data_IF_061901262525
#
_entry.id   IF_061901262525
#
_cell.length_a   1.000
_cell.length_b   1.000
_cell.length_c   1.000
_cell.angle_alpha   90.00
_cell.angle_beta   90.00
_cell.angle_gamma   90.00
#
_symmetry.space_group_name_H-M   'P 1'
#
loop_
_entity.id
_entity.type
_entity.pdbx_description
1 polymer ?
#
# COMPACT_ATOMS: atom_id res chain seq x y z
N UNK A 1 12.05 14.40 -14.97
CA UNK A 1 13.62 13.84 -14.73
C UNK A 1 12.91 13.00 -13.83
N UNK A 2 13.48 11.55 -13.85
CA UNK A 2 13.46 10.81 -12.93
C UNK A 2 14.25 11.15 -11.76
N UNK A 3 13.93 10.72 -10.33
CA UNK A 3 14.93 10.79 -8.97
C UNK A 3 15.36 9.52 -9.16
N UNK A 4 16.52 9.97 -8.25
CA UNK A 4 16.88 8.47 -7.10
C UNK A 4 16.13 8.05 -6.73
N UNK A 5 16.40 6.59 -6.36
CA UNK A 5 15.06 5.66 -5.38
C UNK A 5 14.98 6.03 -3.97
N UNK A 6 16.13 6.33 -3.19
CA UNK A 6 16.33 6.83 -2.05
C UNK A 6 15.59 8.46 -2.00
N UNK A 7 15.75 8.95 -2.87
CA UNK A 7 14.76 10.53 -2.78
C UNK A 7 13.38 10.11 -2.94
N UNK A 8 12.82 9.09 -3.59
CA UNK A 8 11.44 8.62 -3.88
C UNK A 8 11.08 8.44 -2.74
N UNK A 9 11.87 7.26 -2.32
CA UNK A 9 11.77 6.61 -1.08
C UNK A 9 11.18 7.61 0.11
N UNK A 10 12.19 8.61 0.74
CA UNK A 10 12.27 9.61 1.79
C UNK A 10 11.15 10.44 1.19
N UNK A 11 10.86 11.06 -0.16
CA UNK A 11 9.60 11.61 -0.11
C UNK A 11 8.35 11.13 0.31
N UNK A 12 8.48 9.92 -0.05
CA UNK A 12 6.95 9.06 -0.19
C UNK A 12 6.61 8.73 1.50
N UNK A 13 7.44 8.81 2.72
CA UNK A 13 7.56 8.66 3.70
C UNK A 13 7.02 9.84 4.36
N UNK A 14 7.59 10.73 4.49
CA UNK A 14 7.25 12.51 4.57
C UNK A 14 6.09 12.06 4.02
N UNK A 15 5.34 11.95 2.84
CA UNK A 15 4.03 12.51 2.67
C UNK A 15 2.86 11.53 3.27
N UNK A 16 2.98 10.04 3.45
CA UNK A 16 2.54 9.21 4.10
C UNK A 16 2.65 9.58 5.54
N UNK A 17 3.55 10.40 6.29
CA UNK A 17 3.52 10.61 7.15
C UNK A 17 2.80 12.28 7.64
N UNK A 18 2.33 12.96 6.69
CA UNK A 18 1.73 14.07 6.21
C UNK A 18 0.70 13.79 5.94
N UNK A 19 -0.21 12.89 5.29
CA UNK A 19 -1.60 12.57 5.07
C UNK A 19 -1.88 11.20 5.98
N UNK A 20 -1.50 10.31 6.55
CA UNK A 20 -1.66 9.06 6.85
C UNK A 20 -1.88 8.78 8.22
N UNK A 21 -2.74 8.61 9.13
CA UNK A 21 -2.39 7.96 10.50
C UNK A 21 -1.53 6.58 10.34
N UNK A 22 -0.67 6.46 11.16
CA UNK A 22 -0.12 5.05 11.38
C UNK A 22 -0.92 4.35 11.77
N UNK A 23 -0.78 3.15 10.92
CA UNK A 23 -1.60 1.60 11.07
C UNK A 23 -1.40 1.20 12.57
N UNK A 24 -2.49 0.52 13.25
CA UNK A 24 -2.64 0.32 14.46
C UNK A 24 -1.55 -0.97 15.01
N UNK A 25 -1.33 -1.93 13.89
CA UNK A 25 -0.16 -2.57 14.02
C UNK A 25 1.29 -1.90 14.03
N UNK A 26 1.45 -1.12 14.00
CA UNK A 26 2.97 -0.10 13.52
C UNK A 26 3.35 -0.44 12.34
N UNK A 27 5.02 0.14 11.84
CA UNK A 27 5.19 -0.23 11.19
C UNK A 27 6.20 -1.42 11.68
N UNK A 28 6.80 -1.87 9.92
CA UNK A 28 7.65 -3.05 10.12
C UNK A 28 8.80 -2.56 10.00
N UNK A 29 9.63 -2.52 11.10
CA UNK A 29 11.03 -1.88 11.36
C UNK A 29 11.82 -2.20 9.84
N UNK A 30 12.39 -1.20 9.41
CA UNK A 30 13.35 -1.21 7.72
C UNK A 30 12.28 -1.53 7.04
N UNK A 31 11.16 -2.24 6.98
CA UNK A 31 11.14 -3.02 5.65
C UNK A 31 9.61 -2.34 5.37
N UNK A 32 8.90 -2.30 6.06
CA UNK A 32 7.57 -1.63 5.29
C UNK A 32 7.35 -0.45 6.46
N UNK A 33 6.23 1.01 6.08
CA UNK A 33 5.52 1.54 6.67
C UNK A 33 3.98 0.95 6.06
N UNK A 34 2.94 1.27 7.34
CA UNK A 34 1.88 1.30 7.30
C UNK A 34 0.78 2.33 7.89
N UNK A 35 -0.11 2.36 6.93
CA UNK A 35 -0.52 3.96 6.91
C UNK A 35 -2.11 3.42 6.36
N UNK A 36 -3.27 4.34 7.47
CA UNK A 36 -4.89 4.55 7.10
C UNK A 36 -4.62 5.91 6.77
N UNK A 37 -5.44 5.91 5.18
CA UNK A 37 -5.65 7.14 4.89
C UNK A 37 -6.99 7.62 4.48
N UNK A 38 -7.59 8.49 5.27
CA UNK A 38 -8.77 9.03 5.10
C UNK A 38 -8.92 10.44 5.10
N UNK A 39 -9.93 10.60 3.54
CA UNK A 39 -10.34 12.01 3.64
C UNK A 39 -11.55 12.66 4.27
N UNK A 40 -11.55 13.74 4.52
CA UNK A 40 -12.60 14.26 5.65
C UNK A 40 -14.00 13.71 5.33
N UNK A 41 -14.18 12.95 6.30
CA UNK A 41 -16.03 11.86 6.21
C UNK A 41 -16.15 10.85 5.36
N UNK A 42 -14.71 10.87 5.23
CA UNK A 42 -14.34 9.56 4.38
C UNK A 42 -14.21 7.83 5.13
N UNK A 43 -14.52 7.06 4.26
CA UNK A 43 -13.69 5.55 4.65
C UNK A 43 -12.21 5.78 5.02
N UNK A 44 -12.08 5.08 6.06
CA UNK A 44 -10.60 4.87 5.96
C UNK A 44 -10.00 4.02 5.19
N UNK A 45 -9.19 4.12 4.53
CA UNK A 45 -8.58 3.22 3.43
C UNK A 45 -6.73 2.87 3.74
N UNK A 46 -6.47 1.35 3.94
CA UNK A 46 -4.95 0.98 4.42
C UNK A 46 -4.51 1.21 3.02
N UNK A 47 -2.96 1.68 2.77
CA UNK A 47 -1.71 1.39 2.04
C UNK A 47 -0.66 0.94 3.13
N UNK A 48 0.20 0.19 2.95
CA UNK A 48 1.34 -0.16 2.48
C UNK A 48 2.80 0.31 1.81
N UNK A 49 4.07 0.72 1.99
CA UNK A 49 4.95 1.48 1.56
C UNK A 49 6.03 0.37 1.94
N UNK A 50 6.61 0.09 0.79
CA UNK A 50 8.10 -0.91 1.11
C UNK A 50 9.40 0.31 1.57
N UNK A 51 9.72 0.14 2.36
CA UNK A 51 11.10 1.36 2.86
C UNK A 51 12.51 0.95 2.69
N UNK A 52 12.25 -0.72 2.37
CA UNK A 52 13.17 -1.18 2.52
C UNK A 52 14.47 -0.85 1.22
N UNK A 53 15.45 -0.26 1.74
CA UNK A 53 16.23 0.22 0.71
C UNK A 53 16.57 -0.19 -0.53
N UNK A 54 16.64 -1.90 -0.08
CA UNK A 54 16.61 -2.88 -1.33
C UNK A 54 15.57 -3.42 -2.66
N UNK A 55 14.66 -2.98 -1.87
CA UNK A 55 13.38 -3.12 -2.39
C UNK A 55 13.44 -1.93 -3.51
N UNK A 56 12.10 -2.09 -4.70
CA UNK A 56 11.94 -0.98 -4.93
C UNK A 56 10.75 -0.17 -4.18
N UNK A 57 10.59 0.58 -4.54
CA UNK A 57 9.30 1.71 -4.12
C UNK A 57 7.67 1.13 -3.95
N UNK A 58 7.40 -0.22 -3.57
CA UNK A 58 6.39 -0.37 -4.08
C UNK A 58 4.94 0.13 -2.79
N UNK A 59 4.30 0.57 -3.06
CA UNK A 59 2.90 0.95 -2.68
C UNK A 59 1.60 0.48 -2.86
N UNK A 60 1.86 -0.12 -1.79
CA UNK A 60 0.38 -1.57 -1.85
C UNK A 60 -0.98 -0.53 -1.61
N UNK A 61 -2.22 -0.93 -2.71
CA UNK A 61 -3.19 -0.46 -2.40
C UNK A 61 -4.32 -1.64 -2.47
N UNK A 62 -5.41 -1.88 -1.70
CA UNK A 62 -6.44 -2.71 -2.57
C UNK A 62 -7.24 -1.88 -3.79
N UNK A 63 -7.47 -3.24 -4.41
CA UNK A 63 -8.06 -3.07 -6.09
C UNK A 63 -8.75 -1.85 -6.65
N UNK A 64 -9.79 -2.01 -6.04
CA UNK A 64 -10.90 -1.29 -6.12
C UNK A 64 -10.80 0.50 -5.27
N UNK A 65 -9.95 0.77 -4.79
CA UNK A 65 -9.36 2.17 -4.00
C UNK A 65 -8.40 2.49 -5.76
N UNK A 66 -7.68 1.44 -6.28
CA UNK A 66 -6.90 1.87 -7.31
C UNK A 66 -7.67 2.30 -8.10
N UNK A 67 -8.90 2.42 -8.81
CA UNK A 67 -9.99 2.62 -9.45
C UNK A 67 -9.30 2.77 -11.00
N UNK A 68 -9.58 3.92 -11.57
CA UNK A 68 -8.81 3.91 -13.03
C UNK A 68 -7.37 4.07 -13.12
N UNK A 69 -6.26 3.73 -11.70
CA UNK A 69 -5.04 4.11 -12.26
C UNK A 69 -4.85 2.40 -12.36
N UNK A 70 -5.61 1.58 -11.81
CA UNK A 70 -5.23 -0.02 -12.02
C UNK A 70 -4.39 -0.28 -13.08
N UNK A 71 -4.62 -0.06 -14.08
CA UNK A 71 -3.42 -0.31 -14.99
C UNK A 71 -1.91 0.52 -15.06
N UNK A 72 -1.61 1.18 -14.54
CA UNK A 72 -0.41 1.78 -14.07
C UNK A 72 0.55 0.98 -13.09
N UNK A 73 -0.08 -0.46 -12.75
CA UNK A 73 0.23 -0.86 -11.27
C UNK A 73 -0.05 -2.31 -11.94
N UNK A 74 0.80 -3.27 -10.88
CA UNK A 74 0.79 -4.21 -10.82
C UNK A 74 -0.29 -4.96 -10.54
N UNK A 75 -1.18 -6.10 -11.06
CA UNK A 75 -2.44 -6.65 -10.18
C UNK A 75 -1.50 -7.75 -8.98
N UNK A 76 -2.27 -7.83 -7.69
CA UNK A 76 -1.97 -8.66 -7.18
C UNK A 76 -3.13 -9.87 -6.39
N UNK A 77 -3.32 -10.73 -7.01
CA UNK A 77 -4.59 -11.40 -6.15
C UNK A 77 -4.28 -12.11 -4.78
N UNK A 78 -5.66 -11.97 -4.17
CA UNK A 78 -5.00 -12.26 -3.11
C UNK A 78 -4.12 -14.15 -2.71
N UNK A 79 -4.97 -14.54 -3.28
CA UNK A 79 -3.80 -15.56 -3.77
C UNK A 79 -2.45 -15.89 -3.57
N UNK A 80 -1.91 -14.69 -4.71
CA UNK A 80 -0.49 -14.27 -4.38
C UNK A 80 0.79 -13.77 -3.49
N UNK A 81 -0.68 -13.33 -2.35
CA UNK A 81 0.18 -12.81 -0.94
C UNK A 81 1.07 -13.23 0.12
N UNK A 82 0.35 -14.75 -0.17
CA UNK A 82 0.91 -16.58 0.89
C UNK A 82 1.59 -17.26 -0.06
N UNK A 83 2.25 -17.70 0.43
CA UNK A 83 3.24 -19.19 -0.15
C UNK A 83 2.71 -20.25 0.12
N UNK A 84 1.90 -20.87 0.89
CA UNK A 84 1.46 -21.84 1.26
C UNK A 84 0.51 -22.34 2.42
N UNK A 85 -0.32 -23.06 2.62
CA UNK A 85 -0.89 -23.18 3.81
C UNK A 85 -0.39 -23.72 4.79
N UNK A 86 -0.86 -23.10 5.84
CA UNK A 86 -0.02 -23.81 7.04
C UNK A 86 -1.20 -25.94 7.44
N UNK A 87 -0.17 -25.91 8.54
CA UNK A 87 -1.06 -27.16 9.17
C UNK A 87 -2.15 -26.89 10.17
N UNK A 88 -2.44 -25.96 10.38
CA UNK A 88 -3.64 -25.22 10.98
C UNK A 88 -4.82 -24.60 10.15
N UNK A 89 -4.42 -24.75 8.08
CA UNK A 89 -5.17 -24.00 7.47
C UNK A 89 -4.96 -22.97 7.82
N UNK A 90 -4.33 -21.81 7.98
CA UNK A 90 -4.05 -20.41 7.99
C UNK A 90 -3.26 -19.94 6.52
N UNK A 91 -3.39 -19.15 5.89
CA UNK A 91 -1.95 -18.99 4.95
C UNK A 91 -0.98 -18.57 5.63
N UNK A 92 0.37 -19.04 5.29
CA UNK A 92 1.98 -18.37 5.19
C UNK A 92 2.20 -17.31 4.70
N UNK A 93 2.43 -16.22 5.28
CA UNK A 93 3.18 -15.75 4.21
C UNK A 93 4.34 -15.54 4.51
N UNK A 94 4.88 -15.11 3.17
CA UNK A 94 6.81 -15.24 2.83
C UNK A 94 6.91 -13.53 2.54
N UNK A 95 7.40 -13.38 1.47
CA UNK A 95 8.18 -11.49 1.75
C UNK A 95 6.52 -10.44 1.78
N UNK A 96 5.41 -11.36 1.68
CA UNK A 96 4.16 -10.18 2.24
C UNK A 96 3.76 -10.31 3.26
N UNK A 97 4.37 -10.53 4.74
CA UNK A 97 4.09 -10.81 5.59
C UNK A 97 3.86 -9.64 6.21
N UNK A 98 4.27 -8.29 5.76
CA UNK A 98 4.13 -6.96 5.94
C UNK A 98 2.75 -6.60 5.95
N UNK A 99 1.92 -7.50 4.89
CA UNK A 99 0.57 -6.92 4.55
C UNK A 99 -0.39 -8.13 5.48
N UNK A 100 0.09 -9.29 6.14
CA UNK A 100 -0.87 -10.14 6.62
C UNK A 100 -1.84 -9.23 7.93
N UNK A 101 -1.27 -8.54 8.35
CA UNK A 101 -1.52 -7.87 9.96
C UNK A 101 -2.32 -6.74 9.22
N UNK A 102 -2.74 -6.42 8.39
CA UNK A 102 -3.53 -5.18 7.86
C UNK A 102 -4.86 -5.93 7.13
N UNK A 103 -6.10 -6.01 7.85
CA UNK A 103 -7.00 -6.36 7.64
C UNK A 103 -8.17 -6.02 5.94
N UNK A 104 -7.34 -5.00 5.69
CA UNK A 104 -8.09 -4.71 4.06
C UNK A 104 -7.12 -4.93 3.30
N UNK A 105 -5.92 -4.93 3.41
CA UNK A 105 -5.21 -5.72 2.04
C UNK A 105 -4.05 -7.30 2.26
N UNK A 106 -4.22 -7.98 3.87
CA UNK A 106 -3.89 -9.02 3.98
C UNK A 106 -4.58 -10.31 3.04
N UNK A 107 -5.48 -10.43 2.90
CA UNK A 107 -6.22 -11.30 2.03
C UNK A 107 -6.90 -10.64 0.89
N UNK A 108 -6.82 -9.23 0.24
CA UNK A 108 -7.83 -8.82 -0.61
C UNK A 108 -6.95 -9.01 -2.04
N UNK A 109 -7.37 -8.58 -3.32
CA UNK A 109 -6.92 -8.40 -4.56
C UNK A 109 -6.39 -6.72 -4.38
N UNK A 110 -5.10 -6.65 -4.52
CA UNK A 110 -4.10 -5.44 -4.88
C UNK A 110 -3.90 -5.02 -6.18
N UNK A 111 -3.51 -3.93 -5.99
CA UNK A 111 -2.43 -3.25 -7.11
C UNK A 111 -0.82 -2.75 -6.11
N UNK A 112 0.13 -3.13 -6.66
CA UNK A 112 1.01 -2.52 -6.32
C UNK A 112 1.97 -1.76 -6.97
N UNK A 113 1.97 -0.79 -6.91
CA UNK A 113 2.22 0.64 -7.63
C UNK A 113 3.84 0.70 -7.56
N UNK A 114 4.64 1.32 -8.80
CA UNK A 114 6.23 1.55 -7.86
C UNK A 114 6.29 3.22 -8.76
N UNK A 115 6.54 4.52 -7.90
CA UNK A 115 6.15 5.19 -8.23
C UNK A 115 7.87 5.47 -8.67
N UNK A 116 7.73 6.17 -10.04
CA UNK A 116 9.29 6.71 -10.47
C UNK A 116 9.43 7.84 -10.17
N UNK A 117 8.68 8.89 -9.86
CA UNK A 117 8.07 10.07 -9.63
C UNK A 117 7.55 10.92 -8.62
N UNK A 118 7.41 12.01 -8.06
CA UNK A 118 6.52 12.52 -7.04
C UNK A 118 5.11 12.85 -8.04
N UNK A 119 5.10 13.20 -8.97
CA UNK A 119 4.16 13.13 -10.11
C UNK A 119 2.90 11.79 -9.84
N UNK A 120 3.70 10.70 -10.01
CA UNK A 120 2.80 9.38 -10.01
C UNK A 120 2.49 9.25 -8.59
N UNK A 121 3.52 9.26 -7.56
CA UNK A 121 3.19 9.18 -6.26
C UNK A 121 1.73 10.22 -5.54
N UNK A 122 1.60 11.23 -6.08
CA UNK A 122 0.47 12.33 -5.76
C UNK A 122 -0.29 11.70 -6.26
N UNK A 123 -0.51 11.19 -7.78
CA UNK A 123 -1.43 10.86 -8.69
C UNK A 123 -2.34 9.47 -7.87
N UNK A 124 -1.46 8.61 -7.04
CA UNK A 124 -2.06 7.57 -6.78
C UNK A 124 -2.63 7.81 -5.27
N UNK A 125 -1.83 8.60 -4.35
CA UNK A 125 -2.29 8.47 -3.29
C UNK A 125 -4.00 9.60 -3.45
N UNK A 126 -4.27 11.02 -4.13
CA UNK A 126 -5.22 11.68 -4.25
C UNK A 126 -6.12 10.49 -5.05
N UNK A 127 -5.77 9.35 -5.91
CA UNK A 127 -6.87 8.41 -5.85
C UNK A 127 -7.08 7.38 -4.68
N UNK A 128 -6.68 7.11 -4.10
CA UNK A 128 -6.59 6.58 -2.83
C UNK A 128 -7.80 7.62 -1.89
N UNK A 129 -7.26 8.87 -1.73
CA UNK A 129 -8.05 9.89 -0.69
C UNK A 129 -9.31 9.87 -1.36
N UNK A 130 -9.45 10.14 -3.01
CA UNK A 130 -10.87 10.46 -3.60
C UNK A 130 -11.35 9.24 -3.57
N UNK A 131 -11.18 7.71 -3.66
CA UNK A 131 -11.47 6.71 -3.30
C UNK A 131 -12.02 6.21 -2.08
N UNK A 132 -11.55 6.93 -0.64
CA UNK A 132 -12.11 7.21 0.53
C UNK A 132 -13.03 8.44 1.44
N UNK A 133 -12.90 9.47 -0.02
CA UNK A 133 -13.98 10.18 0.30
C UNK A 133 -15.07 9.66 -0.44
N UNK A 134 -15.03 8.96 -1.75
CA UNK A 134 -16.75 8.22 -2.55
C UNK A 134 -16.66 7.11 -0.81
N UNK A 135 -16.59 6.51 -0.22
CA UNK A 135 -16.56 5.84 0.48
C UNK A 135 -16.84 4.31 0.51
N UNK A 136 -15.46 3.91 -0.72
CA UNK A 136 -15.51 2.76 -1.20
C UNK A 136 -15.66 1.66 -0.04
N UNK A 137 -16.95 0.41 -0.28
CA UNK A 137 -16.23 -0.58 0.73
C UNK A 137 -15.27 -1.60 0.50
N UNK A 138 -14.70 -1.67 1.25
CA UNK A 138 -13.52 -2.93 1.06
C UNK A 138 -13.55 -4.17 1.85
#
# INVERSE_FOLDING_TARGET
MSLDKKTIKAAAVALLDGLGEVHPMGHQDSKARRYVLRADGGTPLEIMFEQDPKSSANLWVHARAAGSLATKGKNKPASALWTKIGKDGAPLYGRHSALEKMPQLGSADLICFVPETLTDLGAILDQVLSASAARITI
#
